data_IF_036125703184
#
_entry.id   IF_036125703184
#
_cell.length_a   1.000
_cell.length_b   1.000
_cell.length_c   1.000
_cell.angle_alpha   90.00
_cell.angle_beta   90.00
_cell.angle_gamma   90.00
#
_symmetry.space_group_name_H-M   'P 1'
#
loop_
_entity.id
_entity.type
_entity.pdbx_description
1 polymer ?
#
# COMPACT_ATOMS: atom_id res chain seq x y z
N UNK A 1 37.89 6.80 -3.22
CA UNK A 1 36.88 6.92 -2.86
C UNK A 1 35.94 7.16 -4.00
N UNK A 2 36.03 7.50 -5.54
CA UNK A 2 35.35 7.85 -6.67
C UNK A 2 34.94 6.41 -7.06
N UNK A 3 35.25 5.68 -7.08
CA UNK A 3 35.31 4.25 -7.95
C UNK A 3 33.86 3.62 -6.37
N UNK A 4 33.96 3.90 -5.79
CA UNK A 4 32.51 3.28 -4.65
C UNK A 4 31.65 4.42 -4.55
N UNK A 5 31.72 5.21 -4.78
CA UNK A 5 30.59 6.10 -4.78
C UNK A 5 30.05 5.66 -6.71
N UNK A 6 30.91 5.63 -7.61
CA UNK A 6 30.42 5.31 -8.90
C UNK A 6 29.62 3.80 -8.82
N UNK A 7 30.35 2.79 -8.05
CA UNK A 7 29.90 1.42 -8.17
C UNK A 7 28.14 1.19 -6.88
N UNK A 8 27.92 2.68 -6.33
CA UNK A 8 26.70 2.69 -5.89
C UNK A 8 25.97 3.34 -6.30
N UNK A 9 25.90 4.16 -7.16
CA UNK A 9 25.41 5.01 -7.70
C UNK A 9 24.61 4.00 -9.29
N UNK A 10 25.55 3.35 -9.91
CA UNK A 10 25.27 2.20 -10.60
C UNK A 10 24.19 1.51 -10.29
N UNK A 11 24.49 0.83 -8.63
CA UNK A 11 23.47 -0.08 -8.09
C UNK A 11 22.54 0.40 -8.08
N UNK A 12 21.95 1.50 -7.26
CA UNK A 12 20.97 2.53 -7.24
C UNK A 12 20.25 2.55 -8.24
N UNK A 13 20.88 3.02 -9.58
CA UNK A 13 20.08 3.14 -10.39
C UNK A 13 19.39 1.94 -11.36
N UNK A 14 20.51 0.95 -11.04
CA UNK A 14 19.79 -0.19 -11.36
C UNK A 14 18.67 -0.92 -10.26
N UNK A 15 18.67 -0.48 -9.29
CA UNK A 15 17.41 -0.76 -8.29
C UNK A 15 16.12 -0.41 -8.54
N UNK A 16 16.12 0.92 -8.89
CA UNK A 16 15.49 1.98 -9.26
C UNK A 16 15.14 2.46 -10.08
N UNK A 17 15.66 1.61 -11.00
CA UNK A 17 15.23 1.52 -12.39
C UNK A 17 13.96 0.80 -12.88
N UNK A 18 13.93 -0.14 -14.21
CA UNK A 18 13.21 -0.95 -14.94
C UNK A 18 12.71 -2.30 -13.76
N UNK A 19 13.88 -2.86 -12.63
CA UNK A 19 13.62 -3.55 -11.62
C UNK A 19 12.17 -3.46 -10.66
N UNK A 20 12.72 -2.43 -10.39
CA UNK A 20 11.85 -1.85 -9.71
C UNK A 20 10.25 -2.24 -9.46
N UNK A 21 10.35 -1.14 -10.90
CA UNK A 21 8.84 -0.98 -11.56
C UNK A 21 7.91 -2.43 -11.74
N UNK A 22 9.20 -3.50 -12.69
CA UNK A 22 8.44 -4.75 -12.91
C UNK A 22 8.12 -5.36 -12.00
N UNK A 23 9.16 -5.29 -10.56
CA UNK A 23 8.73 -6.15 -9.36
C UNK A 23 7.04 -5.60 -8.62
N UNK A 24 6.94 -4.38 -8.65
CA UNK A 24 6.07 -3.74 -7.84
C UNK A 24 4.54 -4.20 -8.94
N UNK A 25 4.45 -3.70 -10.14
CA UNK A 25 2.99 -3.70 -11.32
C UNK A 25 3.50 -5.18 -11.39
N UNK A 26 4.32 -6.33 -11.10
CA UNK A 26 4.31 -7.66 -11.31
C UNK A 26 3.81 -8.16 -10.23
N UNK A 27 3.93 -7.76 -9.00
CA UNK A 27 3.27 -7.91 -7.77
C UNK A 27 2.14 -7.46 -7.46
N UNK A 28 1.87 -6.55 -7.89
CA UNK A 28 0.15 -5.80 -7.98
C UNK A 28 -0.72 -6.81 -8.94
N UNK A 29 -0.20 -7.09 -10.28
CA UNK A 29 -0.93 -7.93 -11.31
C UNK A 29 -1.54 -9.65 -10.56
N UNK A 30 0.01 -10.28 -9.87
CA UNK A 30 -0.03 -11.13 -9.90
C UNK A 30 -1.02 -11.40 -8.35
N UNK A 31 -1.01 -10.68 -7.46
CA UNK A 31 -1.85 -10.68 -6.31
C UNK A 31 -3.31 -10.70 -6.72
N UNK A 32 -3.49 -9.56 -7.57
CA UNK A 32 -5.01 -9.10 -8.56
C UNK A 32 -5.90 -10.31 -9.02
N UNK A 33 -5.15 -11.28 -9.53
CA UNK A 33 -5.37 -12.68 -9.85
C UNK A 33 -5.41 -13.61 -9.57
N UNK A 34 -4.08 -13.92 -8.34
CA UNK A 34 -4.07 -14.95 -6.98
C UNK A 34 -5.17 -14.78 -6.02
N UNK A 35 -5.83 -13.42 -6.08
CA UNK A 35 -7.22 -13.20 -5.18
C UNK A 35 -8.63 -13.23 -5.55
N UNK A 36 -8.56 -13.13 -6.77
CA UNK A 36 -9.56 -13.04 -7.51
C UNK A 36 -9.98 -11.73 -7.54
N UNK A 37 -9.40 -10.99 -7.73
CA UNK A 37 -9.63 -9.29 -7.98
C UNK A 37 -10.68 -8.70 -6.81
N UNK A 38 -9.93 -8.85 -5.52
CA UNK A 38 -11.11 -8.28 -4.16
C UNK A 38 -11.07 -7.14 -4.73
N UNK A 39 -10.97 -6.03 -5.75
CA UNK A 39 -11.25 -4.40 -5.61
C UNK A 39 -13.01 -4.72 -6.35
N UNK A 40 -13.20 -5.81 -6.71
CA UNK A 40 -14.74 -5.96 -6.88
C UNK A 40 -15.36 -5.86 -5.67
N UNK A 41 -15.11 -5.65 -4.59
CA UNK A 41 -15.47 -6.04 -3.16
C UNK A 41 -15.37 -4.58 -2.74
N UNK A 42 -15.10 -3.50 -2.85
CA UNK A 42 -14.88 -2.17 -2.51
C UNK A 42 -15.69 -1.80 -1.95
N UNK A 43 -16.80 -1.55 -2.29
CA UNK A 43 -18.51 -1.17 -1.67
C UNK A 43 -18.28 -1.88 -0.11
N UNK A 44 -18.58 -3.18 -0.32
CA UNK A 44 -18.74 -3.75 0.81
C UNK A 44 -18.15 -3.59 1.92
N UNK A 45 -16.27 -3.37 1.57
CA UNK A 45 -15.44 -3.18 2.39
C UNK A 45 -15.87 -1.82 3.16
N UNK A 46 -16.25 -0.67 2.34
CA UNK A 46 -16.18 0.69 2.84
C UNK A 46 -17.89 0.64 3.84
N UNK A 47 -18.72 -0.01 3.39
CA UNK A 47 -19.85 -0.39 4.28
C UNK A 47 -19.58 -0.68 5.62
N UNK A 48 -18.56 -2.06 5.17
CA UNK A 48 -18.52 -2.55 6.76
C UNK A 48 -17.34 -1.83 7.48
N UNK A 49 -16.73 -1.37 6.97
CA UNK A 49 -15.34 0.01 7.90
C UNK A 49 -16.19 1.12 8.80
N UNK A 50 -17.46 1.68 7.95
CA UNK A 50 -18.12 2.22 8.70
C UNK A 50 -19.09 1.88 9.53
N UNK A 51 -19.24 0.56 9.53
CA UNK A 51 -20.39 -0.20 10.30
C UNK A 51 -20.20 -0.50 11.78
N UNK A 52 -20.75 0.47 12.32
CA UNK A 52 -20.33 -0.19 13.92
C UNK A 52 -20.40 -1.40 14.51
N UNK A 53 -19.28 -2.57 14.88
CA UNK A 53 -19.43 -3.96 15.01
C UNK A 53 -19.93 -3.58 16.71
N UNK A 54 -20.77 -4.03 17.18
CA UNK A 54 -20.74 -4.16 18.26
C UNK A 54 -20.78 -5.95 19.18
N UNK A 55 -19.91 -6.70 18.56
CA UNK A 55 -19.29 -7.94 19.00
C UNK A 55 -17.79 -7.52 18.16
N UNK A 56 -17.49 -6.68 17.88
CA UNK A 56 -15.68 -6.80 17.41
C UNK A 56 -14.81 -6.75 18.75
N UNK A 57 -13.96 -8.04 18.50
CA UNK A 57 -12.71 -8.24 19.46
C UNK A 57 -11.28 -7.29 18.75
N UNK A 58 -10.88 -6.26 19.09
CA UNK A 58 -9.53 -5.37 19.02
C UNK A 58 -9.82 -4.29 19.75
N UNK A 59 -8.42 -3.65 19.43
CA UNK A 59 -8.09 -2.96 20.48
C UNK A 59 -8.27 -1.25 20.60
N UNK A 60 -9.24 -1.37 19.07
CA UNK A 60 -9.81 0.05 18.22
C UNK A 60 -10.87 -0.81 17.33
N UNK A 61 -11.40 0.30 17.25
CA UNK A 61 -12.97 0.08 15.89
C UNK A 61 -12.51 0.09 14.88
N UNK A 62 -13.21 -0.81 14.01
CA UNK A 62 -13.19 -0.62 12.70
C UNK A 62 -12.81 0.78 11.81
N UNK A 63 -13.55 1.54 11.83
CA UNK A 63 -13.25 3.24 11.92
C UNK A 63 -12.00 3.87 12.00
N UNK A 64 -11.92 3.49 13.45
CA UNK A 64 -10.60 3.65 13.59
C UNK A 64 -9.51 3.55 13.33
N UNK A 65 -9.43 2.05 12.81
CA UNK A 65 -8.14 1.43 12.31
C UNK A 65 -8.14 1.90 10.93
N UNK A 66 -9.12 2.37 10.14
CA UNK A 66 -9.53 3.02 8.74
C UNK A 66 -8.67 4.53 8.79
N UNK A 67 -9.46 5.58 9.60
CA UNK A 67 -8.81 6.56 9.87
C UNK A 67 -7.12 6.83 10.16
N UNK A 68 -7.02 5.85 11.16
CA UNK A 68 -5.50 5.76 11.33
C UNK A 68 -4.49 5.55 10.07
N UNK A 69 -4.81 4.42 8.86
CA UNK A 69 -4.54 4.14 7.77
C UNK A 69 -4.63 5.17 7.23
N UNK A 70 -5.30 5.71 6.76
CA UNK A 70 -6.01 6.95 5.69
C UNK A 70 -4.82 7.88 6.52
N UNK A 71 -5.04 8.07 7.60
CA UNK A 71 -4.12 9.83 8.01
C UNK A 71 -2.73 9.30 7.75
N UNK A 72 -2.09 7.90 7.97
CA UNK A 72 -0.71 7.71 8.01
C UNK A 72 -0.51 7.71 6.36
N UNK A 73 -1.13 7.37 5.39
CA UNK A 73 -0.86 7.22 3.83
C UNK A 73 -1.19 8.46 2.88
N UNK A 74 -2.17 9.17 3.80
CA UNK A 74 -2.54 10.82 2.86
C UNK A 74 -1.94 12.10 3.46
N UNK A 75 -0.76 12.51 2.73
CA UNK A 75 0.47 13.76 3.32
C UNK A 75 0.62 14.26 1.64
N UNK A 76 1.31 15.21 2.02
CA UNK A 76 2.24 16.46 1.60
C UNK A 76 3.16 15.92 0.07
N UNK A 77 3.16 14.64 0.80
CA UNK A 77 4.40 13.54 -0.54
C UNK A 77 3.14 12.87 -1.44
N UNK A 78 2.12 12.60 -1.57
CA UNK A 78 1.16 12.28 -2.44
C UNK A 78 0.66 13.60 -3.36
N UNK A 79 0.47 15.12 -2.66
CA UNK A 79 0.28 15.88 -3.08
C UNK A 79 1.38 16.41 -4.24
N UNK A 80 2.47 16.56 -3.36
CA UNK A 80 3.91 16.71 -4.54
C UNK A 80 4.34 15.51 -5.69
N UNK A 81 4.19 14.61 -5.00
CA UNK A 81 4.36 13.16 -5.63
C UNK A 81 3.57 13.28 -6.96
N UNK A 82 2.77 13.98 -7.06
CA UNK A 82 1.32 13.73 -7.95
C UNK A 82 1.94 14.92 -8.67
N UNK A 83 1.73 15.85 -8.61
CA UNK A 83 2.06 17.73 -9.13
C UNK A 83 3.91 16.97 -9.74
N UNK A 84 5.21 16.46 -9.52
CA UNK A 84 6.35 16.15 -9.91
C UNK A 84 5.85 15.07 -11.18
N UNK A 85 5.10 13.92 -10.53
CA UNK A 85 4.60 13.11 -11.59
C UNK A 85 4.23 13.60 -13.00
N UNK A 86 3.38 14.49 -13.00
CA UNK A 86 2.63 15.44 -13.57
C UNK A 86 3.51 16.32 -14.54
N UNK A 87 4.61 17.15 -14.00
CA UNK A 87 4.93 18.17 -14.52
C UNK A 87 6.54 17.46 -15.10
N UNK A 88 7.15 16.22 -14.60
CA UNK A 88 8.00 15.91 -15.60
C UNK A 88 7.57 14.55 -16.46
N UNK A 89 6.53 13.90 -16.25
CA UNK A 89 5.62 12.71 -17.06
C UNK A 89 4.54 13.34 -18.12
N UNK A 90 4.83 14.86 -18.04
CA UNK A 90 2.91 15.14 -18.43
C UNK A 90 1.66 14.86 -18.12
N UNK A 91 0.21 15.34 -18.42
CA UNK A 91 -0.85 14.80 -18.50
C UNK A 91 -1.05 13.06 -17.88
N UNK A 92 -0.31 12.42 -18.84
CA UNK A 92 -0.50 10.97 -18.42
C UNK A 92 -0.32 10.40 -17.70
N UNK A 93 0.50 10.83 -16.99
CA UNK A 93 1.24 10.38 -15.50
C UNK A 93 -0.49 10.13 -14.75
N UNK A 94 -1.10 10.63 -14.68
CA UNK A 94 -2.78 10.48 -14.23
C UNK A 94 -2.96 9.00 -14.25
N UNK A 95 -3.18 8.85 -14.80
CA UNK A 95 -3.56 7.62 -15.62
C UNK A 95 -2.60 5.99 -15.14
N UNK A 96 -1.50 6.29 -14.89
CA UNK A 96 -0.43 5.56 -14.47
C UNK A 96 -0.64 5.71 -12.65
N UNK A 97 -1.00 6.62 -12.55
CA UNK A 97 -1.35 6.96 -10.98
C UNK A 97 -2.33 6.02 -10.41
N UNK A 98 -3.25 6.49 -11.06
CA UNK A 98 -4.68 5.49 -11.21
C UNK A 98 -4.82 3.88 -11.45
N UNK A 99 -4.31 3.83 -12.28
CA UNK A 99 -3.75 2.26 -12.86
C UNK A 99 -2.90 1.56 -11.77
N UNK A 100 -1.83 1.89 -11.06
CA UNK A 100 -1.31 1.89 -10.00
C UNK A 100 -1.91 1.74 -8.92
N UNK A 101 -2.98 2.60 -8.56
CA UNK A 101 -3.76 3.04 -7.17
C UNK A 101 -4.87 1.61 -6.71
N UNK A 102 -5.38 0.85 -8.70
CA UNK A 102 -6.37 0.02 -9.07
C UNK A 102 -5.79 -1.63 -8.26
N UNK A 103 -4.44 -1.54 -9.16
CA UNK A 103 -4.03 -3.15 -9.10
C UNK A 103 -3.19 -3.41 -7.47
N UNK A 104 -2.86 -1.79 -6.63
CA UNK A 104 -2.10 -1.95 -5.37
C UNK A 104 -3.50 -1.84 -4.48
N UNK A 105 -4.15 -1.94 -4.40
CA UNK A 105 -5.62 -2.35 -3.49
C UNK A 105 -5.50 -3.56 -3.13
N UNK A 106 -4.99 -4.71 -3.91
CA UNK A 106 -4.92 -6.76 -4.03
C UNK A 106 -3.80 -6.23 -2.82
N UNK A 107 -2.18 -5.58 -3.29
CA UNK A 107 -1.04 -5.89 -2.32
C UNK A 107 -1.43 -5.40 -0.41
N UNK A 108 -2.29 -4.23 -0.84
CA UNK A 108 -2.77 -3.85 0.68
C UNK A 108 -2.91 -4.46 1.47
N UNK A 109 -4.46 -4.95 0.48
CA UNK A 109 -5.56 -6.62 0.91
C UNK A 109 -4.84 -7.70 1.93
N UNK A 110 -3.79 -7.59 0.96
CA UNK A 110 -3.10 -8.83 1.16
C UNK A 110 -2.09 -8.61 2.72
N UNK A 111 -1.38 -7.64 2.93
CA UNK A 111 -0.50 -6.88 3.70
C UNK A 111 -1.50 -6.79 4.83
N UNK A 112 -2.64 -6.30 4.71
CA UNK A 112 -3.60 -6.73 5.78
C UNK A 112 -4.05 -7.89 6.40
N UNK A 113 -3.96 -8.77 5.39
CA UNK A 113 -4.84 -10.43 6.04
C UNK A 113 -3.29 -10.85 6.56
N UNK A 114 -2.13 -10.55 5.81
CA UNK A 114 -1.15 -10.99 6.91
C UNK A 114 -1.06 -10.40 8.12
N UNK A 115 -1.27 -9.08 8.24
CA UNK A 115 -1.11 -8.70 9.74
C UNK A 115 -1.81 -9.22 10.63
N UNK A 116 -2.95 -9.44 10.07
CA UNK A 116 -4.32 -10.05 11.23
C UNK A 116 -3.77 -11.74 11.21
N UNK A 117 -3.41 -12.55 10.28
CA UNK A 117 -2.61 -13.93 10.50
C UNK A 117 -1.53 -13.69 11.62
N UNK A 118 -0.56 -13.03 11.35
CA UNK A 118 0.57 -13.19 12.19
C UNK A 118 0.27 -11.92 13.54
N UNK A 119 -0.64 -11.50 13.68
CA UNK A 119 -0.53 -10.54 14.85
C UNK A 119 -0.62 -11.55 16.15
N UNK A 120 0.44 -10.61 17.21
CA UNK A 120 0.79 -11.08 18.21
C UNK A 120 0.32 -10.32 19.55
N UNK A 121 -0.52 -11.13 21.10
CA UNK A 121 -0.71 -10.60 22.20
C UNK A 121 0.68 -10.07 22.56
N UNK A 122 0.49 -8.63 23.46
CA UNK A 122 1.70 -8.22 23.84
C UNK A 122 1.63 -8.59 25.18
N UNK A 123 2.42 -8.99 26.56
CA UNK A 123 2.40 -8.99 27.57
C UNK A 123 1.33 -8.04 28.25
N UNK A 124 1.21 -6.60 27.69
CA UNK A 124 0.94 -6.05 28.17
C UNK A 124 -0.91 -6.12 27.51
N UNK A 125 -1.27 -7.10 27.19
CA UNK A 125 -2.74 -7.03 25.79
C UNK A 125 -2.94 -6.54 25.05
N UNK A 126 -1.81 -5.77 24.42
CA UNK A 126 -2.02 -5.06 22.97
C UNK A 126 -1.86 -5.90 22.15
N UNK A 127 -2.44 -5.73 21.18
CA UNK A 127 -2.12 -6.31 19.57
C UNK A 127 -1.62 -5.81 18.54
N UNK A 128 0.17 -6.40 18.80
CA UNK A 128 1.31 -6.08 18.03
C UNK A 128 0.72 -6.92 16.31
N UNK A 129 0.77 -5.98 15.50
CA UNK A 129 0.57 -6.55 13.66
C UNK A 129 1.26 -5.56 13.31
N UNK A 130 2.03 -6.17 11.80
CA UNK A 130 2.70 -5.18 10.70
C UNK A 130 2.60 -6.20 9.44
N UNK A 131 3.30 -5.98 8.67
CA UNK A 131 3.64 -6.60 7.72
C UNK A 131 5.04 -7.65 7.98
#
# INVERSE_FOLDING_TARGET
MDAINDFFTAFSSFLWGWPMIILLLGTHIFLTIRLRFPQRKIFKAIKLSVKKDKNATGDVSQFRALATALAATIGTGNIIGVATAIALGGPGAVLWCWLTGVFGISTKYAEGLLAVKYRVKTKRGTMLGGP
#
